data_IF_511776729750
#
_entry.id   IF_511776729750
#
_cell.length_a   1.000
_cell.length_b   1.000
_cell.length_c   1.000
_cell.angle_alpha   90.00
_cell.angle_beta   90.00
_cell.angle_gamma   90.00
#
_symmetry.space_group_name_H-M   'P 1'
#
loop_
_entity.id
_entity.type
_entity.pdbx_description
1 polymer ?
#
# COMPACT_ATOMS: atom_id res chain seq x y z
N UNK A 1 -29.49 44.85 34.85
CA UNK A 1 -28.68 43.59 35.47
C UNK A 1 -29.03 41.94 33.77
N UNK A 2 -28.69 42.09 32.69
CA UNK A 2 -28.85 41.76 31.89
C UNK A 2 -27.37 40.50 31.68
N UNK A 3 -28.01 39.12 31.57
CA UNK A 3 -27.45 37.94 31.50
C UNK A 3 -27.32 37.42 30.25
N UNK A 4 -25.64 37.56 30.05
CA UNK A 4 -25.80 37.14 28.57
C UNK A 4 -25.32 35.94 28.47
N UNK A 5 -26.61 35.48 27.98
CA UNK A 5 -25.65 33.68 27.42
C UNK A 5 -24.98 33.05 25.90
N UNK A 6 -23.48 32.99 26.49
CA UNK A 6 -22.50 33.04 25.70
C UNK A 6 -23.12 31.93 24.75
N UNK A 7 -23.53 31.20 23.55
CA UNK A 7 -23.93 30.09 22.93
C UNK A 7 -22.23 29.79 22.58
N UNK A 8 -22.36 28.45 23.32
CA UNK A 8 -20.97 27.91 22.84
C UNK A 8 -21.32 26.94 21.71
N UNK A 9 -21.22 27.47 20.25
CA UNK A 9 -21.35 26.42 19.06
C UNK A 9 -20.39 25.79 19.14
N UNK A 10 -19.66 24.71 19.61
CA UNK A 10 -18.94 23.94 19.23
C UNK A 10 -19.55 23.42 17.63
N UNK A 11 -18.96 23.61 16.60
CA UNK A 11 -18.95 23.15 15.80
C UNK A 11 -18.97 21.49 15.68
N UNK A 12 -19.51 21.15 15.46
CA UNK A 12 -19.86 19.20 15.30
C UNK A 12 -19.13 19.17 13.68
N UNK A 13 -17.56 19.60 14.05
CA UNK A 13 -17.08 19.02 12.87
C UNK A 13 -17.67 17.17 12.57
N UNK A 14 -18.90 17.03 11.56
CA UNK A 14 -18.84 15.52 11.11
C UNK A 14 -17.56 15.24 10.20
N UNK A 15 -16.72 14.45 11.37
CA UNK A 15 -15.68 14.19 10.33
C UNK A 15 -16.43 12.63 9.25
N UNK A 16 -15.52 13.27 8.30
CA UNK A 16 -16.03 12.49 6.76
C UNK A 16 -16.03 11.01 6.85
N UNK A 17 -17.53 10.37 7.40
CA UNK A 17 -17.56 9.34 6.80
C UNK A 17 -16.77 8.71 7.79
N UNK A 18 -16.30 7.73 9.11
CA UNK A 18 -16.07 6.43 9.38
C UNK A 18 -17.00 5.14 8.82
N UNK A 19 -16.13 4.45 8.87
CA UNK A 19 -16.70 3.66 7.61
C UNK A 19 -18.29 2.99 8.94
N UNK A 20 -19.20 2.57 7.98
CA UNK A 20 -20.41 1.87 9.00
C UNK A 20 -20.29 0.58 9.66
N UNK A 21 -18.88 0.26 9.23
CA UNK A 21 -18.44 -1.23 10.02
C UNK A 21 -17.15 -1.72 9.73
N UNK A 22 -16.65 -1.79 10.64
CA UNK A 22 -15.29 -2.06 10.62
C UNK A 22 -15.01 -3.34 10.29
N UNK A 23 -14.03 -4.29 9.55
CA UNK A 23 -13.62 -5.34 9.15
C UNK A 23 -13.33 -5.91 10.51
N UNK A 24 -13.30 -7.44 11.12
CA UNK A 24 -13.01 -8.28 11.67
C UNK A 24 -11.69 -7.85 12.31
N UNK A 25 -10.92 -7.73 13.54
CA UNK A 25 -9.83 -7.45 14.29
C UNK A 25 -9.04 -8.49 13.55
N UNK A 26 -7.94 -8.12 12.90
CA UNK A 26 -7.10 -8.80 12.35
C UNK A 26 -7.12 -9.69 10.82
N UNK A 27 -8.38 -9.32 10.51
CA UNK A 27 -8.79 -10.44 9.32
C UNK A 27 -7.67 -10.09 8.33
N UNK A 28 -7.50 -8.94 7.74
CA UNK A 28 -6.60 -8.74 6.44
C UNK A 28 -4.96 -9.95 7.11
N UNK A 29 -4.72 -9.79 8.13
CA UNK A 29 -3.48 -10.46 8.48
C UNK A 29 -3.43 -11.91 8.41
N UNK A 30 -4.91 -12.61 9.15
CA UNK A 30 -5.00 -13.76 9.13
C UNK A 30 -5.48 -14.00 7.28
N UNK A 31 -6.20 -13.42 6.50
CA UNK A 31 -5.77 -13.65 5.14
C UNK A 31 -4.68 -13.50 4.79
N UNK A 32 -3.91 -12.74 5.23
CA UNK A 32 -2.41 -12.65 4.53
C UNK A 32 -1.62 -13.71 5.19
N UNK A 33 -1.49 -14.17 6.01
CA UNK A 33 -1.03 -15.55 6.72
C UNK A 33 -1.48 -17.11 6.15
N UNK A 34 -3.08 -17.44 5.84
CA UNK A 34 -3.20 -17.77 4.98
C UNK A 34 -3.04 -18.15 3.58
N UNK A 35 -2.12 -16.83 3.25
CA UNK A 35 -2.06 -17.07 1.58
C UNK A 35 -0.58 -17.89 1.50
N UNK A 36 -0.18 -18.76 0.41
CA UNK A 36 0.82 -19.46 0.54
C UNK A 36 2.01 -18.50 -0.08
N UNK A 37 1.60 -17.73 -0.96
CA UNK A 37 2.58 -16.92 -1.66
C UNK A 37 2.51 -15.84 -0.86
N UNK A 38 2.11 -15.43 -0.50
CA UNK A 38 2.56 -14.11 0.89
C UNK A 38 3.13 -14.35 1.74
N UNK A 39 3.47 -15.58 2.38
CA UNK A 39 4.32 -16.37 3.00
C UNK A 39 5.35 -16.59 2.90
N UNK A 40 5.22 -17.28 1.12
CA UNK A 40 6.64 -17.77 0.78
C UNK A 40 7.47 -16.49 0.64
N UNK A 41 6.98 -15.21 0.03
CA UNK A 41 7.43 -14.10 -0.25
C UNK A 41 8.43 -13.09 0.76
N UNK A 42 7.37 -13.47 2.08
CA UNK A 42 7.62 -12.76 3.21
C UNK A 42 9.20 -13.46 4.01
N UNK A 43 8.60 -14.94 4.00
CA UNK A 43 9.61 -15.52 4.83
C UNK A 43 10.96 -15.65 3.68
N UNK A 44 10.96 -15.26 2.76
CA UNK A 44 12.15 -14.88 1.64
C UNK A 44 12.84 -13.85 2.21
N UNK A 45 12.08 -12.20 2.01
CA UNK A 45 12.28 -11.28 2.09
C UNK A 45 12.05 -10.66 3.00
N UNK A 46 11.67 -11.00 4.19
CA UNK A 46 11.88 -9.98 5.63
C UNK A 46 10.77 -8.95 5.93
N UNK A 47 10.37 -9.03 4.58
CA UNK A 47 9.17 -7.76 4.35
C UNK A 47 8.02 -7.98 3.82
N UNK A 48 7.05 -7.17 4.28
CA UNK A 48 5.29 -7.51 3.27
C UNK A 48 5.38 -7.14 1.84
N UNK A 49 6.18 -6.10 1.60
CA UNK A 49 6.17 -5.01 0.71
C UNK A 49 7.48 -5.67 -0.21
N UNK A 50 7.52 -5.51 -1.72
CA UNK A 50 8.23 -5.59 -3.03
C UNK A 50 8.56 -4.14 -3.35
N UNK A 51 10.21 -3.10 -3.35
CA UNK A 51 9.88 -2.48 -4.19
C UNK A 51 10.26 -2.67 -5.25
N UNK A 52 10.07 -1.76 -6.56
CA UNK A 52 11.22 -1.96 -7.59
C UNK A 52 12.39 -1.63 -7.22
N UNK A 53 12.92 -0.47 -6.61
CA UNK A 53 14.39 -0.34 -6.50
C UNK A 53 14.45 0.52 -5.15
N UNK A 54 15.66 0.34 -4.59
CA UNK A 54 15.81 0.36 -2.89
C UNK A 54 15.69 2.02 -2.67
N UNK A 55 16.18 2.69 -3.66
CA UNK A 55 15.56 3.92 -3.95
C UNK A 55 14.38 4.60 -3.77
N UNK A 56 13.11 4.10 -3.97
CA UNK A 56 12.04 3.86 -4.45
C UNK A 56 11.01 3.28 -3.72
N UNK A 57 11.59 2.81 -2.26
CA UNK A 57 11.01 2.75 -1.16
C UNK A 57 9.74 3.42 -0.74
N UNK A 58 8.56 3.18 -1.19
CA UNK A 58 7.44 3.90 -0.26
C UNK A 58 6.72 4.76 -1.37
N UNK A 59 7.72 4.96 -2.28
CA UNK A 59 6.95 5.70 -4.23
C UNK A 59 5.91 4.62 -4.75
N UNK A 60 4.72 5.35 -4.49
CA UNK A 60 3.59 4.39 -5.40
C UNK A 60 4.09 4.28 -6.75
N UNK A 61 3.99 3.45 -7.48
CA UNK A 61 3.82 3.45 -8.88
C UNK A 61 3.20 1.85 -9.62
N UNK A 62 3.19 1.89 -11.25
CA UNK A 62 2.59 0.80 -11.22
C UNK A 62 3.29 -0.37 -11.58
N UNK A 63 4.77 -0.30 -11.37
CA UNK A 63 5.29 -1.38 -11.31
C UNK A 63 5.34 -1.73 -9.97
N UNK A 64 5.73 -1.26 -8.38
CA UNK A 64 5.48 -1.33 -7.13
C UNK A 64 4.03 -1.98 -7.25
N UNK A 65 2.58 -1.87 -7.62
CA UNK A 65 1.64 -2.23 -7.40
C UNK A 65 1.17 -3.88 -8.13
N UNK A 66 1.92 -3.72 -9.45
CA UNK A 66 2.37 -4.92 -10.01
C UNK A 66 2.56 -5.94 -8.93
N UNK A 67 4.01 -5.72 -8.42
CA UNK A 67 4.78 -6.49 -7.52
C UNK A 67 4.16 -6.98 -6.84
N UNK A 68 3.40 -5.87 -5.95
CA UNK A 68 2.95 -6.36 -4.46
C UNK A 68 1.16 -6.76 -4.74
N UNK A 69 0.90 -6.81 -6.17
CA UNK A 69 -0.84 -6.87 -6.48
C UNK A 69 -1.66 -7.85 -5.57
N UNK A 70 -1.19 -9.05 -5.39
CA UNK A 70 -1.80 -10.29 -4.11
C UNK A 70 -2.02 -9.14 -2.90
N UNK A 71 -1.12 -9.07 -2.68
CA UNK A 71 -1.31 -8.32 -1.25
C UNK A 71 -2.06 -7.05 -0.99
N UNK A 72 -2.29 -6.13 -2.14
CA UNK A 72 -3.21 -5.27 -2.42
C UNK A 72 -4.81 -5.86 -2.77
N UNK A 73 -4.52 -6.88 -3.50
CA UNK A 73 -5.92 -7.63 -4.13
C UNK A 73 -6.45 -7.95 -2.62
N UNK A 74 -5.67 -8.56 -1.41
CA UNK A 74 -6.54 -8.95 -0.52
C UNK A 74 -7.08 -7.87 0.50
N UNK A 75 -6.41 -6.60 0.06
CA UNK A 75 -6.29 -6.01 1.42
C UNK A 75 -7.76 -4.98 0.47
N UNK A 76 -7.82 -4.79 -0.74
CA UNK A 76 -8.78 -4.47 -1.08
C UNK A 76 -10.08 -5.51 -0.85
N UNK A 77 -9.61 -6.38 -0.98
CA UNK A 77 -11.38 -7.77 -0.74
C UNK A 77 -11.53 -7.61 0.82
N UNK A 78 -10.65 -7.63 1.29
CA UNK A 78 -11.31 -6.83 2.90
C UNK A 78 -11.70 -5.80 3.00
N UNK A 79 -11.46 -4.66 2.71
CA UNK A 79 -11.77 -3.04 3.14
C UNK A 79 -12.89 -2.65 1.97
N UNK A 80 -13.05 -2.92 0.81
CA UNK A 80 -13.87 -2.72 -0.43
C UNK A 80 -15.42 -3.06 0.24
N UNK A 81 -15.66 -3.99 0.93
CA UNK A 81 -17.34 -4.63 1.49
C UNK A 81 -17.31 -3.80 2.80
N UNK A 82 -16.09 -3.34 3.41
CA UNK A 82 -16.93 -2.55 4.48
C UNK A 82 -16.98 -0.79 4.43
N UNK A 83 -16.71 -0.47 3.16
CA UNK A 83 -16.68 1.06 2.51
C UNK A 83 -17.48 1.37 1.78
N UNK A 84 -18.71 2.15 2.56
CA UNK A 84 -19.62 2.40 0.96
C UNK A 84 -19.13 3.28 0.31
N UNK A 85 -18.25 4.34 0.20
CA UNK A 85 -16.95 4.35 -0.70
C UNK A 85 -15.56 4.34 -1.12
N UNK A 86 -15.49 4.81 -2.44
CA UNK A 86 -14.25 4.59 -2.79
C UNK A 86 -12.45 5.13 -1.84
N UNK A 87 -12.69 4.60 -0.98
CA UNK A 87 -11.70 5.45 -0.04
C UNK A 87 -10.37 4.16 0.28
N UNK A 88 -8.93 4.51 0.81
CA UNK A 88 -8.48 3.91 0.70
C UNK A 88 -8.78 3.60 2.57
N UNK A 89 -8.11 1.85 3.09
CA UNK A 89 -8.29 1.82 4.44
C UNK A 89 -7.50 2.86 5.13
N UNK A 90 -7.98 3.35 6.76
CA UNK A 90 -6.94 3.91 7.62
C UNK A 90 -5.86 3.46 7.93
N UNK A 91 -4.95 4.34 7.90
CA UNK A 91 -3.38 3.87 8.28
C UNK A 91 -3.03 3.14 9.37
N UNK A 92 -4.15 3.67 10.54
CA UNK A 92 -4.04 3.32 12.11
C UNK A 92 -4.26 1.44 11.91
N UNK A 93 -5.89 0.98 10.89
CA UNK A 93 -6.00 0.21 10.61
C UNK A 93 -5.15 -1.11 9.88
N UNK A 94 -4.57 -0.49 8.85
CA UNK A 94 -3.46 -1.10 8.06
C UNK A 94 -2.22 -1.52 9.56
N UNK A 95 -1.96 -1.04 10.03
CA UNK A 95 -0.75 -0.81 11.27
C UNK A 95 -0.81 -1.86 11.71
N UNK A 96 -2.36 -1.98 12.69
CA UNK A 96 -3.10 -3.30 13.50
C UNK A 96 -2.50 -4.29 12.74
N UNK A 97 -2.99 -4.71 11.51
CA UNK A 97 -3.03 -5.45 10.45
C UNK A 97 -1.50 -6.07 10.28
N UNK A 98 -0.71 -5.23 10.28
CA UNK A 98 0.83 -5.73 9.66
C UNK A 98 1.58 -5.73 10.97
N UNK A 99 1.34 -5.38 11.97
CA UNK A 99 2.06 -5.96 13.47
C UNK A 99 1.37 -7.11 13.64
N UNK A 100 -0.05 -7.38 13.50
CA UNK A 100 -0.27 -8.80 13.60
C UNK A 100 0.13 -9.87 12.93
N UNK A 101 0.37 -9.28 11.48
CA UNK A 101 0.93 -10.41 10.55
C UNK A 101 2.22 -10.61 10.76
N UNK A 102 3.31 -9.99 11.20
CA UNK A 102 4.78 -9.84 11.91
C UNK A 102 4.27 -11.22 12.73
N UNK A 103 3.58 -10.39 14.27
CA UNK A 103 3.53 -11.91 14.88
C UNK A 103 3.46 -13.08 14.82
N UNK A 104 2.64 -13.54 13.77
CA UNK A 104 1.95 -14.44 13.16
C UNK A 104 3.05 -15.27 12.33
N UNK A 105 3.91 -14.22 11.41
CA UNK A 105 4.90 -14.92 10.67
C UNK A 105 6.68 -15.25 11.67
N UNK A 106 6.75 -14.60 12.47
CA UNK A 106 7.96 -14.35 13.28
C UNK A 106 8.26 -15.62 14.02
N UNK A 107 7.85 -16.62 14.50
CA UNK A 107 7.86 -17.70 15.47
C UNK A 107 9.07 -18.47 15.60
N UNK A 108 9.85 -17.48 15.53
CA UNK A 108 11.69 -17.77 15.80
C UNK A 108 12.48 -16.94 15.20
N UNK A 109 12.49 -15.87 14.70
CA UNK A 109 12.62 -15.14 13.98
C UNK A 109 13.63 -13.71 15.15
N UNK A 110 15.14 -14.09 15.33
CA UNK A 110 16.01 -13.11 15.90
C UNK A 110 15.97 -12.07 15.04
N UNK A 111 15.23 -10.94 16.29
CA UNK A 111 16.09 -9.38 16.50
C UNK A 111 15.70 -8.40 15.26
N UNK A 112 15.40 -9.04 13.49
CA UNK A 112 15.21 -7.85 12.73
C UNK A 112 14.43 -6.79 12.99
N UNK A 113 14.91 -5.76 13.26
CA UNK A 113 14.27 -4.38 13.00
C UNK A 113 13.33 -4.57 11.76
N UNK A 114 11.99 -4.68 12.06
CA UNK A 114 10.80 -5.01 11.17
C UNK A 114 10.69 -3.46 10.93
N UNK A 115 10.83 -3.05 9.75
CA UNK A 115 9.86 -1.74 9.51
C UNK A 115 8.16 -1.61 9.30
N UNK A 116 7.50 -2.01 10.37
CA UNK A 116 5.98 -2.28 10.21
C UNK A 116 5.23 -0.35 9.28
N UNK A 117 6.14 -0.03 9.98
CA UNK A 117 5.71 1.34 9.11
C UNK A 117 5.48 2.02 7.58
N UNK A 118 6.48 1.25 6.99
CA UNK A 118 6.71 1.26 5.56
C UNK A 118 5.76 0.48 4.83
N UNK A 119 5.57 -0.64 5.27
CA UNK A 119 4.59 -1.65 5.12
C UNK A 119 3.57 -1.34 4.82
N UNK A 120 2.99 -0.59 6.03
CA UNK A 120 1.70 0.01 6.41
C UNK A 120 1.07 1.23 5.40
N UNK A 121 2.22 2.00 5.33
CA UNK A 121 2.01 3.46 4.55
C UNK A 121 2.01 2.97 2.84
N UNK A 122 3.02 1.71 2.91
CA UNK A 122 3.26 0.99 1.48
C UNK A 122 1.72 0.53 0.58
N UNK A 123 0.83 -0.55 1.83
CA UNK A 123 -0.30 -0.80 1.51
C UNK A 123 -1.68 0.45 1.17
N UNK A 124 -1.42 1.31 1.80
CA UNK A 124 -2.23 2.36 1.82
C UNK A 124 -1.98 3.10 0.70
N UNK A 125 -0.94 3.72 0.08
CA UNK A 125 -0.46 4.17 -1.03
C UNK A 125 -0.36 3.40 -2.33
N UNK A 126 -0.63 2.86 -2.26
CA UNK A 126 -0.64 1.68 -3.41
C UNK A 126 -1.66 1.07 -3.90
N UNK A 127 -2.83 0.76 -2.51
CA UNK A 127 -4.29 1.24 -2.75
C UNK A 127 -4.72 2.09 -3.24
N UNK A 128 -4.48 3.70 -2.48
CA UNK A 128 -4.69 4.66 -2.97
C UNK A 128 -4.53 4.94 -4.62
N UNK A 129 -3.11 4.09 -5.01
CA UNK A 129 -3.25 4.58 -6.63
C UNK A 129 -4.11 3.76 -7.34
N UNK A 130 -4.27 2.24 -6.69
CA UNK A 130 -5.61 1.56 -7.97
C UNK A 130 -6.54 1.86 -7.78
N UNK A 131 -7.16 2.52 -6.81
CA UNK A 131 -8.35 3.09 -6.51
C UNK A 131 -8.58 4.62 -7.72
N UNK A 132 -7.37 5.28 -7.53
CA UNK A 132 -7.45 6.39 -8.80
C UNK A 132 -6.94 5.75 -10.35
N UNK A 133 -6.21 4.60 -9.92
CA UNK A 133 -6.36 4.46 -11.51
C UNK A 133 -7.89 3.18 -12.26
N UNK A 134 -8.46 2.88 -11.56
CA UNK A 134 -9.93 2.50 -11.17
C UNK A 134 -10.58 3.24 -12.02
N UNK A 135 -10.87 4.76 -12.01
CA UNK A 135 -11.55 5.82 -13.02
C UNK A 135 -10.90 5.67 -14.03
N UNK A 136 -9.61 5.25 -14.40
CA UNK A 136 -8.87 5.12 -15.93
C UNK A 136 -10.06 4.15 -16.66
N UNK A 137 -9.74 4.52 -17.87
CA UNK A 137 -10.26 3.58 -19.21
C UNK A 137 -9.52 2.20 -19.03
N UNK A 138 -10.19 1.05 -18.66
CA UNK A 138 -9.69 0.06 -18.62
C UNK A 138 -8.72 -0.40 -19.76
N UNK A 139 -9.18 -0.14 -21.23
CA UNK A 139 -8.16 -0.41 -22.52
C UNK A 139 -6.91 0.22 -22.16
N UNK A 140 -6.58 1.56 -21.43
CA UNK A 140 -5.37 1.96 -21.13
C UNK A 140 -4.40 1.47 -20.34
N UNK A 141 -4.90 0.34 -19.48
CA UNK A 141 -3.82 -0.71 -18.71
C UNK A 141 -2.86 -1.35 -19.30
N UNK A 142 -1.37 -0.80 -19.62
CA UNK A 142 -0.73 -2.26 -19.62
C UNK A 142 -0.70 -2.94 -18.93
N UNK A 143 -1.10 -2.72 -18.21
CA UNK A 143 -0.81 -4.53 -17.19
C UNK A 143 -2.02 -5.26 -16.84
N UNK A 144 -2.64 -6.15 -17.38
CA UNK A 144 -3.61 -7.10 -17.55
C UNK A 144 -3.64 -7.64 -16.06
N UNK A 145 -2.31 -7.82 -15.64
CA UNK A 145 -2.24 -8.37 -13.99
C UNK A 145 -3.11 -7.96 -13.14
N UNK A 146 -3.10 -6.38 -13.60
CA UNK A 146 -3.92 -5.84 -12.13
C UNK A 146 -5.73 -5.74 -12.73
N UNK A 147 -6.36 -6.45 -13.47
CA UNK A 147 -7.48 -6.25 -13.60
C UNK A 147 -8.58 -7.19 -12.66
N UNK A 148 -7.71 -7.85 -11.99
CA UNK A 148 -8.74 -8.10 -10.82
C UNK A 148 -8.78 -7.35 -9.75
N UNK A 149 -7.76 -6.63 -9.85
CA UNK A 149 -7.88 -5.44 -8.37
C UNK A 149 -9.23 -4.64 -8.64
N UNK A 150 -9.22 -4.29 -10.32
CA UNK A 150 -10.30 -3.51 -10.42
C UNK A 150 -12.02 -3.88 -10.95
N UNK A 151 -11.77 -5.27 -11.09
CA UNK A 151 -12.61 -6.35 -10.89
C UNK A 151 -13.29 -6.42 -9.27
N UNK A 152 -12.51 -6.16 -8.02
CA UNK A 152 -12.87 -6.94 -7.22
C UNK A 152 -13.55 -4.71 -6.76
N UNK A 153 -12.81 -4.01 -7.25
CA UNK A 153 -13.37 -2.20 -6.41
C UNK A 153 -15.18 -2.36 -7.20
N UNK A 154 -15.28 -2.40 -8.90
CA UNK A 154 -16.55 -2.50 -9.43
C UNK A 154 -17.35 -3.18 -8.97
N UNK A 155 -17.19 -4.71 -8.77
CA UNK A 155 -17.89 -5.55 -7.88
C UNK A 155 -18.45 -4.85 -6.81
N UNK A 156 -17.87 -4.03 -5.52
CA UNK A 156 -17.88 -3.81 -3.66
C UNK A 156 -18.64 -1.81 -4.34
N UNK A 157 -18.15 -1.31 -5.13
CA UNK A 157 -18.73 -0.17 -5.48
C UNK A 157 -19.63 0.39 -6.52
N UNK A 158 -19.74 -0.33 -7.45
CA UNK A 158 -20.49 -0.30 -8.58
C UNK A 158 -19.56 -0.30 -10.17
N UNK A 159 -20.37 0.51 -11.04
CA UNK A 159 -19.85 0.19 -12.13
C UNK A 159 -19.56 1.78 -12.91
N UNK A 160 -20.33 3.26 -11.76
CA UNK A 160 -20.06 4.34 -12.47
C UNK A 160 -19.29 5.00 -11.29
N UNK A 161 -17.74 4.95 -11.28
CA UNK A 161 -17.45 5.80 -10.43
C UNK A 161 -17.26 7.32 -9.98
N UNK A 162 -17.83 8.19 -10.65
CA UNK A 162 -18.37 9.56 -11.41
C UNK A 162 -19.29 9.65 -9.66
N UNK A 163 -20.55 8.48 -9.53
CA UNK A 163 -21.87 9.11 -8.30
C UNK A 163 -20.55 8.75 -6.97
N UNK A 164 -19.70 7.82 -7.00
CA UNK A 164 -18.94 7.60 -5.74
C UNK A 164 -18.04 8.58 -4.88
N UNK A 165 -17.90 9.84 -6.08
CA UNK A 165 -16.69 10.45 -6.10
C UNK A 165 -16.84 11.93 -5.40
N UNK A 166 -18.50 12.23 -5.75
CA UNK A 166 -18.77 13.38 -5.99
C UNK A 166 -18.56 13.99 -3.98
N UNK A 167 -18.89 12.69 -3.42
CA UNK A 167 -19.17 13.49 -1.62
C UNK A 167 -17.59 13.57 -0.69
N UNK A 168 -16.24 13.12 -1.60
CA UNK A 168 -15.30 12.83 -0.60
C UNK A 168 -14.11 13.90 -0.52
N UNK A 169 -13.42 14.86 -1.31
CA UNK A 169 -12.47 15.86 -1.56
C UNK A 169 -12.45 17.39 -1.72
N UNK A 170 -13.32 17.64 -0.74
CA UNK A 170 -12.63 19.51 -0.34
C UNK A 170 -12.23 19.24 1.12
N UNK A 171 -11.05 18.79 1.19
CA UNK A 171 -10.72 18.76 2.51
C UNK A 171 -9.09 18.96 2.14
N UNK A 172 -8.58 20.61 1.32
CA UNK A 172 -7.36 20.87 1.04
C UNK A 172 -6.56 21.52 2.80
N UNK A 173 -6.68 20.49 3.50
CA UNK A 173 -5.72 20.64 4.73
C UNK A 173 -3.81 20.75 4.08
N UNK A 174 -3.24 21.75 3.51
CA UNK A 174 -2.43 21.74 3.18
C UNK A 174 -1.57 22.25 4.02
N UNK A 175 -1.91 22.30 5.23
CA UNK A 175 -1.72 23.27 6.44
C UNK A 175 -1.40 22.29 7.51
N UNK A 176 0.15 22.18 7.27
CA UNK A 176 1.27 21.18 8.17
C UNK A 176 2.25 20.44 7.64
N UNK A 177 3.06 20.97 6.81
CA UNK A 177 4.30 21.08 7.07
C UNK A 177 5.08 21.74 8.14
N UNK A 178 5.14 20.79 8.87
CA UNK A 178 5.95 21.32 10.34
C UNK A 178 7.79 21.69 10.00
N UNK A 179 7.87 21.45 8.94
CA UNK A 179 9.49 21.66 8.17
C UNK A 179 9.74 22.63 6.88
N UNK A 180 8.28 23.32 6.77
CA UNK A 180 8.98 24.56 6.68
C UNK A 180 9.67 25.45 7.39
N UNK A 181 10.66 25.10 7.42
CA UNK A 181 11.99 26.01 8.67
C UNK A 181 12.15 26.77 7.90
N UNK A 182 12.60 28.06 8.58
CA UNK A 182 13.02 29.48 8.47
C UNK A 182 14.40 29.36 6.95
N UNK A 183 13.72 30.84 6.65
CA UNK A 183 14.96 30.86 5.28
C UNK A 183 16.41 31.13 6.33
N UNK A 184 17.34 30.30 5.98
CA UNK A 184 18.04 30.61 5.88
C UNK A 184 19.60 31.77 6.46
N UNK A 185 19.67 32.34 7.46
CA UNK A 185 20.71 33.97 7.65
C UNK A 185 21.52 33.49 7.05
N UNK A 186 21.82 33.61 6.05
CA UNK A 186 23.55 34.70 5.79
C UNK A 186 24.81 33.77 6.33
N UNK A 187 25.33 32.81 5.65
CA UNK A 187 26.80 32.52 6.02
C UNK A 187 27.68 32.89 4.66
N UNK A 188 29.09 33.63 5.08
CA UNK A 188 29.31 34.26 4.15
C UNK A 188 30.36 33.52 3.27
N UNK A 189 30.48 34.12 2.13
CA UNK A 189 31.53 33.49 1.00
C UNK A 189 33.12 33.44 1.71
N UNK A 190 33.27 32.15 1.69
CA UNK A 190 34.76 31.65 1.72
C UNK A 190 35.65 31.11 0.87
N UNK A 191 36.69 31.46 -0.21
CA UNK A 191 37.34 30.91 -0.60
C UNK A 191 37.58 29.47 -0.94
N UNK A 192 37.44 28.93 -2.68
CA UNK A 192 37.80 27.63 -2.71
C UNK A 192 39.58 27.93 -3.12
N UNK A 193 40.20 27.28 -2.57
CA UNK A 193 41.07 26.36 -3.16
C UNK A 193 41.56 25.78 -4.75
N UNK A 194 41.55 25.98 -5.50
CA UNK A 194 41.81 25.05 -6.97
C UNK A 194 43.01 24.00 -6.37
N UNK A 195 42.67 22.43 -6.30
CA UNK A 195 43.76 21.90 -6.50
C UNK A 195 43.49 20.42 -7.48
N UNK A 196 44.11 20.26 -8.04
CA UNK A 196 44.45 18.99 -8.95
C UNK A 196 44.13 17.78 -8.87
N UNK A 197 44.38 16.83 -10.09
CA UNK A 197 44.71 15.46 -9.95
C UNK A 197 43.44 14.20 -9.83
N UNK A 198 42.97 13.76 -10.81
CA UNK A 198 43.57 12.81 -11.44
C UNK A 198 43.85 11.14 -10.49
N UNK A 199 42.46 9.89 -10.61
CA UNK A 199 42.38 9.12 -10.69
C UNK A 199 41.37 8.73 -10.86
N UNK A 200 41.35 7.99 -12.34
CA UNK A 200 40.26 7.36 -13.05
C UNK A 200 40.71 5.64 -12.73
N UNK A 201 40.31 5.24 -11.58
CA UNK A 201 40.01 3.74 -11.49
C UNK A 201 39.23 3.06 -12.24
N UNK A 202 39.05 2.40 -13.10
CA UNK A 202 38.01 1.54 -14.06
C UNK A 202 37.37 0.04 -12.49
N UNK A 203 36.21 0.96 -12.32
CA UNK A 203 35.19 -0.23 -11.79
C UNK A 203 35.04 -1.42 -12.36
N UNK A 204 35.05 -2.35 -12.19
CA UNK A 204 34.75 -4.09 -12.55
C UNK A 204 33.43 -3.88 -13.34
N UNK A 205 33.04 -4.09 -14.26
CA UNK A 205 31.50 -4.17 -14.51
C UNK A 205 30.90 -5.04 -13.47
N UNK A 206 30.25 -4.92 -12.74
CA UNK A 206 29.34 -6.19 -12.28
C UNK A 206 28.06 -6.17 -13.20
N UNK A 207 28.08 -7.32 -14.29
CA UNK A 207 27.29 -8.53 -14.39
C UNK A 207 25.69 -8.34 -13.84
N UNK A 208 24.97 -7.16 -14.27
CA UNK A 208 23.57 -7.08 -13.94
C UNK A 208 22.98 -8.27 -14.56
N UNK A 209 23.18 -9.52 -13.82
CA UNK A 209 22.63 -11.16 -14.90
C UNK A 209 21.37 -9.97 -14.60
N UNK A 210 20.53 -10.07 -16.00
CA UNK A 210 19.68 -9.54 -16.40
C UNK A 210 18.52 -11.21 -15.90
N UNK A 211 17.89 -10.84 -14.17
CA UNK A 211 16.79 -11.76 -14.20
C UNK A 211 15.57 -11.51 -14.55
N UNK A 212 15.39 -12.11 -16.22
CA UNK A 212 14.20 -12.52 -16.83
C UNK A 212 13.30 -13.49 -15.53
N UNK A 213 12.64 -12.53 -14.74
CA UNK A 213 11.23 -13.53 -14.17
C UNK A 213 10.26 -13.69 -15.52
N UNK A 214 10.95 -14.65 -16.13
CA UNK A 214 9.96 -15.73 -16.35
C UNK A 214 9.60 -16.44 -14.99
N UNK A 215 7.58 -16.31 -14.97
CA UNK A 215 7.17 -16.51 -14.32
C UNK A 215 6.33 -18.31 -14.63
N UNK A 216 7.40 -19.02 -14.67
CA UNK A 216 7.32 -20.57 -14.65
C UNK A 216 6.59 -20.93 -13.60
N UNK A 217 5.09 -20.34 -13.02
CA UNK A 217 4.59 -21.29 -12.19
C UNK A 217 4.18 -22.44 -12.54
N UNK A 218 4.53 -23.53 -12.18
CA UNK A 218 3.94 -24.87 -12.27
C UNK A 218 3.04 -25.17 -12.63
N UNK A 219 2.56 -25.36 -14.01
CA UNK A 219 1.75 -26.05 -14.13
C UNK A 219 2.25 -27.73 -13.44
N UNK A 220 1.33 -28.20 -11.89
CA UNK A 220 2.02 -29.47 -11.50
C UNK A 220 0.62 -30.03 -12.41
N UNK A 221 0.81 -31.07 -12.53
CA UNK A 221 0.53 -32.43 -13.55
C UNK A 221 -0.32 -32.97 -12.45
N UNK A 222 -1.10 -32.83 -11.63
CA UNK A 222 -1.29 -33.77 -10.48
C UNK A 222 -2.56 -33.76 -9.51
N UNK A 223 -3.31 -32.88 -9.90
CA UNK A 223 -4.61 -33.05 -9.44
C UNK A 223 -5.80 -34.15 -9.44
N UNK A 224 -5.59 -35.16 -8.98
CA UNK A 224 -6.49 -36.57 -9.13
C UNK A 224 -7.64 -35.85 -8.83
N UNK A 225 -8.69 -36.15 -9.70
CA UNK A 225 -10.25 -35.99 -9.25
C UNK A 225 -10.55 -36.65 -7.96
N UNK A 226 -10.90 -36.02 -7.52
CA UNK A 226 -11.31 -36.96 -5.85
C UNK A 226 -13.29 -37.44 -6.66
N UNK A 227 -13.35 -38.59 -6.82
CA UNK A 227 -14.29 -39.67 -7.55
C UNK A 227 -15.36 -39.44 -6.28
N UNK A 228 -16.63 -38.12 -6.43
CA UNK A 228 -16.91 -38.17 -5.03
C UNK A 228 -18.42 -39.76 -5.37
N UNK A 229 -18.48 -41.01 -4.98
CA UNK A 229 -19.30 -41.94 -4.88
C UNK A 229 -19.88 -41.40 -3.85
N UNK A 230 -21.55 -41.17 -4.98
CA UNK A 230 -22.75 -41.08 -3.67
C UNK A 230 -23.21 -42.50 -3.09
N UNK A 231 -23.11 -42.77 -1.38
CA UNK A 231 -23.81 -43.45 -1.35
C UNK A 231 -24.87 -43.49 -0.63
N UNK A 232 -25.71 -44.31 -1.44
CA UNK A 232 -27.45 -44.95 -0.88
C UNK A 232 -28.05 -43.76 -0.68
#
# INVERSE_FOLDING_TARGET
>A
MGEVVVADAAAVVEEAGAPTRWPAKFALAEAWESSPLIRAAFRKNGVLLIWPKPDTVGVASMKALSLNRKVIEMALDVWCFHSDSAKSPPVDWLKREVTQLYHLMSTGSDGKNINIYVDAWGVKRLVSLAIRRWKAPIHQLRDHSLRVLFETMTSAWGENPEEAADSADEDGSADDDPYAGEPDNGAPESAVPAASSEHSEPRPAETIASLSWQIDILMSPGFKKVSLKQAV
#
